data_IF_957220075888
#
_entry.id   IF_957220075888
#
_cell.length_a   1.000
_cell.length_b   1.000
_cell.length_c   1.000
_cell.angle_alpha   90.00
_cell.angle_beta   90.00
_cell.angle_gamma   90.00
#
_symmetry.space_group_name_H-M   'P 1'
#
loop_
_entity.id
_entity.type
_entity.pdbx_description
1 polymer ?
#
# COMPACT_ATOMS: atom_id res chain seq x y z
N UNK A 1 6.40 -11.60 14.51
CA UNK A 1 6.13 -10.10 14.60
C UNK A 1 5.41 -9.25 13.81
N UNK A 2 4.36 -8.74 13.92
CA UNK A 2 3.75 -8.29 13.03
C UNK A 2 4.78 -7.24 11.92
N UNK A 3 5.13 -7.46 10.99
CA UNK A 3 5.76 -6.42 9.96
C UNK A 3 5.03 -5.37 9.54
N UNK A 4 5.10 -3.53 9.13
CA UNK A 4 4.34 -3.47 8.55
C UNK A 4 4.07 -4.02 7.23
N UNK A 5 4.88 -4.76 6.35
CA UNK A 5 4.13 -5.40 4.99
C UNK A 5 2.80 -6.35 5.33
N UNK A 6 3.14 -7.34 6.60
CA UNK A 6 2.30 -8.37 7.10
C UNK A 6 1.09 -7.58 7.25
N UNK A 7 0.94 -6.76 7.93
CA UNK A 7 -0.25 -6.23 8.40
C UNK A 7 -1.17 -5.50 6.81
N UNK A 8 -0.46 -4.81 6.04
CA UNK A 8 -0.53 -4.82 4.70
C UNK A 8 -1.62 -5.88 4.17
N UNK A 9 -0.63 -6.67 3.97
CA UNK A 9 -0.81 -8.30 3.87
C UNK A 9 -2.60 -8.91 4.09
N UNK A 10 -2.46 -8.56 5.49
CA UNK A 10 -3.06 -9.16 6.11
C UNK A 10 -4.90 -7.98 5.92
N UNK A 11 -4.52 -6.80 5.31
CA UNK A 11 -5.41 -5.63 5.03
C UNK A 11 -6.21 -5.80 3.67
N UNK A 12 -5.38 -6.36 2.31
CA UNK A 12 -5.49 -6.69 1.54
C UNK A 12 -6.75 -8.39 1.49
N UNK A 13 -6.16 -9.24 2.13
CA UNK A 13 -7.19 -9.93 2.46
C UNK A 13 -8.31 -9.89 2.97
N UNK A 14 -8.49 -8.92 4.10
CA UNK A 14 -9.72 -8.64 4.41
C UNK A 14 -10.64 -7.97 3.42
N UNK A 15 -9.74 -6.69 2.50
CA UNK A 15 -11.05 -6.29 1.17
C UNK A 15 -11.20 -7.40 0.61
N UNK A 16 -10.29 -8.33 0.05
CA UNK A 16 -10.71 -9.21 -1.51
C UNK A 16 -11.51 -10.00 -0.17
N UNK A 17 -11.66 -10.67 0.92
CA UNK A 17 -12.70 -11.71 1.21
C UNK A 17 -13.83 -11.00 1.47
N UNK A 18 -14.00 -9.55 1.96
CA UNK A 18 -15.19 -8.83 2.15
C UNK A 18 -15.69 -8.57 0.91
N UNK A 19 -14.92 -7.93 -0.34
CA UNK A 19 -15.48 -7.36 -1.36
C UNK A 19 -15.25 -7.81 -2.60
N UNK A 20 -14.14 -8.65 -2.95
CA UNK A 20 -13.68 -9.62 -4.09
C UNK A 20 -12.55 -8.88 -4.39
N UNK A 21 -12.04 -9.76 -5.46
CA UNK A 21 -10.58 -9.19 -6.26
C UNK A 21 -10.74 -8.23 -6.25
N UNK A 22 -11.59 -7.78 -7.22
CA UNK A 22 -11.85 -6.44 -8.26
C UNK A 22 -11.19 -4.96 -7.51
N UNK A 23 -12.40 -5.17 -6.17
CA UNK A 23 -12.20 -4.11 -5.00
C UNK A 23 -10.76 -3.95 -4.18
N UNK A 24 -9.70 -5.26 -3.92
CA UNK A 24 -8.76 -5.22 -3.26
C UNK A 24 -7.97 -4.47 -4.27
N UNK A 25 -7.83 -4.79 -5.96
CA UNK A 25 -6.87 -4.41 -7.08
C UNK A 25 -7.40 -2.77 -6.88
N UNK A 26 -8.60 -2.52 -6.74
CA UNK A 26 -8.52 -0.96 -6.77
C UNK A 26 -8.01 -0.32 -5.48
N UNK A 27 -8.30 -0.63 -4.57
CA UNK A 27 -7.50 -0.30 -3.23
C UNK A 27 -6.54 -0.29 -3.16
N UNK A 28 -5.47 -1.67 -3.77
CA UNK A 28 -4.13 -1.28 -3.78
C UNK A 28 -3.53 0.06 -4.97
N UNK A 29 -4.34 -0.06 -6.05
CA UNK A 29 -3.53 1.25 -6.96
C UNK A 29 -4.00 2.20 -6.34
N UNK A 30 -5.00 2.54 -5.54
CA UNK A 30 -5.47 3.54 -4.84
C UNK A 30 -4.51 3.75 -3.87
N UNK A 31 -3.96 3.11 -3.36
CA UNK A 31 -3.57 2.94 -2.06
C UNK A 31 -1.73 3.59 -2.14
N UNK A 32 -1.23 2.91 -3.35
CA UNK A 32 0.25 3.10 -4.35
C UNK A 32 -0.13 4.40 -4.58
N UNK A 33 -0.83 5.64 -4.93
CA UNK A 33 -1.14 6.51 -5.30
C UNK A 33 -0.87 7.76 -4.93
N UNK A 34 -1.82 7.55 -3.51
CA UNK A 34 -2.45 7.71 -1.90
C UNK A 34 -0.71 8.20 -1.90
N UNK A 35 -0.25 6.92 -1.04
CA UNK A 35 0.95 7.18 -0.29
C UNK A 35 2.18 7.80 -0.83
N UNK A 36 2.32 7.32 -2.25
CA UNK A 36 3.43 8.55 -3.01
C UNK A 36 3.40 9.99 -3.09
N UNK A 37 1.70 9.87 -3.32
CA UNK A 37 1.73 11.36 -3.03
C UNK A 37 2.44 11.96 -1.79
N UNK A 38 1.98 11.29 -0.58
CA UNK A 38 2.40 12.07 0.56
C UNK A 38 3.69 11.90 0.87
N UNK A 39 4.56 11.02 0.22
CA UNK A 39 5.93 11.06 0.86
C UNK A 39 6.41 11.81 -0.26
N UNK A 40 5.95 12.20 -1.42
CA UNK A 40 6.31 13.69 -2.40
C UNK A 40 6.14 14.71 -1.51
N UNK A 41 4.71 14.91 -0.67
CA UNK A 41 4.68 16.26 -0.25
C UNK A 41 5.47 16.60 1.15
N UNK A 42 5.64 15.54 1.83
CA UNK A 42 6.81 15.01 2.75
C UNK A 42 8.46 15.89 2.35
N UNK A 43 8.75 15.07 1.61
CA UNK A 43 9.72 15.93 0.70
C UNK A 43 9.85 16.85 0.09
N UNK A 44 9.04 18.13 -0.42
CA UNK A 44 8.89 18.78 -0.61
C UNK A 44 8.92 20.02 0.32
N UNK A 45 8.51 19.67 1.93
CA UNK A 45 8.99 20.63 2.70
C UNK A 45 7.58 20.59 3.36
N UNK A 46 6.67 19.59 2.83
CA UNK A 46 5.17 19.76 3.12
C UNK A 46 5.13 18.81 4.69
N UNK A 47 4.04 19.18 5.65
CA UNK A 47 4.53 17.88 6.53
C UNK A 47 5.55 17.34 6.82
N UNK A 48 6.61 16.97 7.87
CA UNK A 48 7.53 16.31 7.93
C UNK A 48 6.75 15.26 9.03
N UNK A 49 6.31 14.20 8.12
CA UNK A 49 6.66 12.84 8.29
C UNK A 49 7.60 12.34 9.35
N UNK A 50 7.68 12.00 10.29
CA UNK A 50 8.96 10.83 10.96
C UNK A 50 9.33 10.29 10.57
N UNK A 51 10.75 9.51 10.40
CA UNK A 51 10.93 8.63 9.43
C UNK A 51 10.28 7.02 9.83
N UNK A 52 10.01 6.91 11.05
CA UNK A 52 8.41 5.73 11.18
C UNK A 52 7.52 5.43 10.27
N UNK A 53 6.95 6.35 9.92
CA UNK A 53 6.02 7.08 9.48
C UNK A 53 5.90 6.86 7.74
N UNK A 54 7.55 7.25 7.70
CA UNK A 54 7.97 7.31 6.21
C UNK A 54 8.11 5.64 5.50
N UNK A 55 8.45 5.21 6.52
CA UNK A 55 8.74 3.69 6.60
C UNK A 55 7.72 2.07 6.31
N UNK A 56 6.68 2.92 7.15
CA UNK A 56 4.83 2.78 7.00
C UNK A 56 4.69 2.26 5.45
N UNK A 57 4.64 3.82 4.90
CA UNK A 57 4.63 4.27 3.80
C UNK A 57 5.12 3.66 2.64
N UNK A 58 6.07 3.06 2.47
CA UNK A 58 7.34 2.87 1.52
C UNK A 58 6.52 1.31 2.11
N UNK A 59 6.67 0.46 3.42
CA UNK A 59 6.23 -0.65 3.13
C UNK A 59 4.87 -0.98 2.28
N UNK A 60 4.01 -0.30 2.72
CA UNK A 60 2.65 -0.26 2.12
C UNK A 60 2.47 -0.38 0.66
N UNK A 61 3.06 0.95 0.06
CA UNK A 61 2.93 0.55 -1.05
C UNK A 61 3.95 -0.59 -2.06
N UNK A 62 5.16 -1.25 -0.98
CA UNK A 62 5.71 -2.46 -1.68
C UNK A 62 4.97 -3.41 -2.03
N UNK A 63 3.78 -4.11 -0.89
CA UNK A 63 3.41 -4.69 -0.71
C UNK A 63 2.15 -4.93 -1.57
N UNK A 64 1.42 -3.12 -2.24
CA UNK A 64 0.19 -3.02 -3.37
C UNK A 64 0.70 -2.90 -4.29
N UNK A 65 2.08 -2.74 -4.67
CA UNK A 65 2.65 -3.13 -5.47
C UNK A 65 2.72 -4.65 -6.24
N UNK A 66 3.24 -4.99 -5.28
CA UNK A 66 3.33 -6.74 -5.64
C UNK A 66 2.36 -7.50 -5.38
N UNK A 67 1.33 -7.10 -4.80
CA UNK A 67 -0.47 -7.67 -4.66
C UNK A 67 -1.20 -7.06 -6.47
N UNK A 68 -0.41 -6.43 -6.91
CA UNK A 68 -0.77 -5.69 -8.06
C UNK A 68 -0.20 -6.51 -9.18
N UNK A 69 0.84 -6.62 -9.05
CA UNK A 69 1.93 -7.49 -10.00
C UNK A 69 1.46 -9.03 -10.32
N UNK A 70 0.74 -9.61 -9.00
CA UNK A 70 0.36 -11.26 -8.79
C UNK A 70 -0.81 -11.18 -9.66
N UNK A 71 -1.68 -10.40 -9.55
CA UNK A 71 -2.69 -10.73 -9.81
C UNK A 71 -3.40 -9.53 -11.32
N UNK A 72 -2.64 -9.11 -12.01
CA UNK A 72 -2.83 -8.36 -12.84
C UNK A 72 -1.85 -8.74 -14.53
N UNK A 73 -0.76 -9.68 -13.77
CA UNK A 73 -0.35 -10.20 -15.26
C UNK A 73 -0.91 -11.55 -15.35
N UNK A 74 -1.38 -11.93 -16.54
CA UNK A 74 -1.63 -12.80 -16.85
C UNK A 74 -0.74 -14.40 -17.43
N UNK A 75 -0.80 -15.08 -16.74
CA UNK A 75 0.37 -16.17 -16.85
C UNK A 75 0.33 -16.80 -18.30
#
# INVERSE_FOLDING_TARGET
>A
MDTPESLEWQRLAFVENRDGMAAALTFARQGVAQYASALRESDSGGNQYGAAFRESLLASIRVYREYLQKNETPA
#
